data_IF_498935941582
#
_entry.id   IF_498935941582
#
_cell.length_a   1.000
_cell.length_b   1.000
_cell.length_c   1.000
_cell.angle_alpha   90.00
_cell.angle_beta   90.00
_cell.angle_gamma   90.00
#
_symmetry.space_group_name_H-M   'P 1'
#
loop_
_entity.id
_entity.type
_entity.pdbx_description
1 polymer ?
#
# COMPACT_ATOMS: atom_id res chain seq x y z
N UNK A 1 36.52 17.57 -8.23
CA UNK A 1 34.92 17.13 -7.98
C UNK A 1 34.06 17.82 -7.62
N UNK A 2 33.27 18.56 -7.98
CA UNK A 2 32.41 18.87 -7.27
C UNK A 2 31.02 18.36 -7.35
N UNK A 3 30.90 17.54 -6.49
CA UNK A 3 29.50 16.58 -6.60
C UNK A 3 28.35 17.13 -5.55
N UNK A 4 27.31 17.88 -6.53
CA UNK A 4 26.20 18.42 -5.65
C UNK A 4 25.40 18.02 -4.92
N UNK A 5 25.58 18.43 -3.66
CA UNK A 5 24.86 17.64 -2.24
C UNK A 5 23.61 16.67 -2.74
N UNK A 6 23.83 15.79 -2.38
CA UNK A 6 22.51 15.21 -3.13
C UNK A 6 21.49 15.34 -1.79
N UNK A 7 20.21 16.31 -2.45
CA UNK A 7 18.87 16.35 -1.91
C UNK A 7 18.31 15.49 -0.51
N UNK A 8 17.93 16.22 0.64
CA UNK A 8 17.02 15.00 1.63
C UNK A 8 15.72 14.04 1.07
N UNK A 9 15.88 14.36 -0.49
CA UNK A 9 14.90 13.67 -0.61
C UNK A 9 15.03 12.13 -1.36
N UNK A 10 16.35 12.58 -2.30
CA UNK A 10 16.95 11.25 -2.82
C UNK A 10 16.99 10.38 -1.71
N UNK A 11 17.88 10.81 -0.22
CA UNK A 11 18.43 10.03 0.76
C UNK A 11 17.42 9.36 1.26
N UNK A 12 15.87 10.29 1.17
CA UNK A 12 14.89 8.92 1.80
C UNK A 12 14.06 8.56 1.05
N UNK A 13 14.23 8.29 -0.58
CA UNK A 13 14.01 6.94 -1.05
C UNK A 13 14.77 6.40 -1.30
N UNK A 14 16.52 7.03 -1.64
CA UNK A 14 17.33 5.42 -1.47
C UNK A 14 16.73 4.48 -0.33
N UNK A 15 17.34 4.96 0.99
CA UNK A 15 16.84 4.46 2.20
C UNK A 15 15.30 4.04 2.72
N UNK A 16 14.25 4.57 2.61
CA UNK A 16 12.95 4.01 2.76
C UNK A 16 12.00 3.25 1.90
N UNK A 17 12.42 3.60 0.45
CA UNK A 17 11.90 3.42 -0.42
C UNK A 17 12.33 2.37 -0.98
N UNK A 18 13.48 2.63 -1.62
CA UNK A 18 14.73 1.59 -2.65
C UNK A 18 15.86 0.45 -1.10
N UNK A 19 15.26 0.97 -0.20
CA UNK A 19 16.16 -0.25 1.06
C UNK A 19 17.63 0.06 0.95
N UNK A 20 18.61 0.97 0.13
CA UNK A 20 19.37 1.14 -0.17
C UNK A 20 20.14 0.96 1.51
N UNK A 21 21.64 0.30 2.08
CA UNK A 21 21.88 0.40 2.96
C UNK A 21 22.90 1.75 3.36
N UNK A 22 23.27 2.33 4.30
CA UNK A 22 23.27 3.43 4.98
C UNK A 22 25.12 3.54 4.27
N UNK A 23 25.84 2.06 4.26
CA UNK A 23 27.12 2.08 3.38
C UNK A 23 27.40 1.73 2.18
N UNK A 24 25.90 2.29 1.50
CA UNK A 24 26.44 1.53 -0.01
C UNK A 24 26.63 2.93 -1.08
N UNK A 25 27.51 2.41 -1.64
CA UNK A 25 28.34 4.02 -2.58
C UNK A 25 27.08 4.33 -3.86
N UNK A 26 25.98 3.75 -4.02
CA UNK A 26 24.45 3.79 -4.77
C UNK A 26 24.52 5.00 -4.62
N UNK A 27 24.29 6.02 -2.96
CA UNK A 27 24.00 7.49 -2.67
C UNK A 27 24.49 8.59 -3.26
N UNK A 28 25.93 8.51 -3.88
CA UNK A 28 26.50 9.74 -4.89
C UNK A 28 26.28 9.29 -6.15
N UNK A 29 25.90 8.23 -6.71
CA UNK A 29 25.48 8.35 -8.33
C UNK A 29 24.21 8.98 -8.20
N UNK A 30 24.46 9.55 -9.82
CA UNK A 30 23.23 10.44 -10.35
C UNK A 30 22.23 10.02 -10.84
N UNK A 31 22.44 8.82 -11.76
CA UNK A 31 21.76 8.06 -12.35
C UNK A 31 21.61 6.45 -11.93
N UNK A 32 20.92 5.56 -11.65
CA UNK A 32 20.93 4.01 -11.62
C UNK A 32 20.87 3.29 -12.48
N UNK A 33 22.05 2.56 -13.16
CA UNK A 33 21.90 1.76 -14.68
C UNK A 33 21.41 0.57 -13.81
N UNK A 34 21.16 -0.48 -14.99
CA UNK A 34 20.61 -1.59 -14.79
C UNK A 34 20.76 -1.98 -13.46
N UNK A 35 22.33 -2.65 -13.72
CA UNK A 35 22.83 -2.93 -13.01
C UNK A 35 23.20 -3.10 -11.19
N UNK A 36 22.92 -2.15 -11.35
CA UNK A 36 22.48 -1.28 -9.88
C UNK A 36 21.35 -1.34 -9.36
N UNK A 37 20.54 -1.91 -10.19
CA UNK A 37 19.01 -2.05 -10.02
C UNK A 37 19.04 -3.86 -8.97
N UNK A 38 19.75 -4.62 -9.90
CA UNK A 38 20.18 -6.30 -9.61
C UNK A 38 20.58 -5.90 -7.98
N UNK A 39 21.26 -5.16 -7.88
CA UNK A 39 22.07 -4.85 -6.56
C UNK A 39 21.01 -4.12 -5.37
N UNK A 40 20.29 -3.24 -5.63
CA UNK A 40 18.97 -3.38 -4.80
C UNK A 40 17.90 -4.31 -4.90
N UNK A 41 17.67 -4.93 -6.14
CA UNK A 41 17.01 -6.20 -5.94
C UNK A 41 16.92 -6.86 -4.65
N UNK A 42 16.09 -6.86 -3.78
CA UNK A 42 16.30 -7.39 -2.78
C UNK A 42 14.97 -7.44 -1.44
N UNK A 43 14.28 -8.64 -1.69
CA UNK A 43 12.90 -8.27 -1.34
C UNK A 43 13.41 -8.42 -0.24
N UNK A 44 14.55 -8.81 0.51
CA UNK A 44 15.06 -9.37 1.86
C UNK A 44 15.23 -7.48 2.76
N UNK A 45 15.12 -6.71 1.88
CA UNK A 45 15.00 -5.17 1.86
C UNK A 45 13.81 -5.06 2.47
N UNK A 46 11.98 -5.68 2.18
CA UNK A 46 10.94 -5.36 3.06
C UNK A 46 10.98 -5.99 4.59
N UNK A 47 12.05 -7.10 4.49
CA UNK A 47 11.73 -7.99 5.51
C UNK A 47 12.98 -6.69 6.50
N UNK A 48 13.90 -6.08 6.10
CA UNK A 48 14.80 -5.05 6.63
C UNK A 48 13.88 -4.03 7.18
N UNK A 49 12.71 -4.07 6.78
CA UNK A 49 11.71 -2.47 7.40
C UNK A 49 11.27 -3.07 9.00
N UNK A 50 11.03 -1.84 10.01
CA UNK A 50 10.74 -2.16 11.07
C UNK A 50 9.47 -2.71 11.12
N UNK A 51 8.90 -3.45 12.09
CA UNK A 51 7.53 -4.14 12.09
C UNK A 51 6.12 -3.12 11.50
N UNK A 52 6.28 -1.99 12.30
CA UNK A 52 5.29 -0.94 11.78
C UNK A 52 5.15 -0.59 10.63
N UNK A 53 6.45 -0.19 9.17
CA UNK A 53 6.12 -0.21 8.21
C UNK A 53 6.06 -1.59 7.45
N UNK A 54 6.42 -2.64 7.74
CA UNK A 54 6.35 -4.15 7.08
C UNK A 54 4.95 -4.36 6.93
N UNK A 55 5.05 -4.86 5.89
CA UNK A 55 3.25 -5.55 5.56
C UNK A 55 3.20 -7.06 6.09
N UNK A 56 1.72 -7.13 6.68
CA UNK A 56 1.65 -8.60 6.98
C UNK A 56 1.76 -9.74 6.14
N UNK A 57 2.40 -10.63 6.95
CA UNK A 57 3.01 -11.78 6.18
C UNK A 57 1.97 -12.41 5.49
N UNK A 58 0.61 -12.32 5.71
CA UNK A 58 -0.30 -13.06 4.78
C UNK A 58 -0.51 -12.21 3.20
N UNK A 59 0.12 -10.54 3.43
CA UNK A 59 0.55 -10.23 1.96
C UNK A 59 1.27 -10.14 1.36
N UNK A 60 2.67 -10.54 2.05
CA UNK A 60 3.83 -11.03 1.89
C UNK A 60 3.84 -12.22 0.77
N UNK A 61 3.27 -12.98 1.41
CA UNK A 61 2.97 -14.36 0.83
C UNK A 61 2.40 -14.22 -0.72
N UNK A 62 1.05 -13.75 -0.72
CA UNK A 62 0.44 -13.19 -1.77
C UNK A 62 1.43 -12.53 -3.36
N UNK A 63 2.12 -11.86 -2.28
CA UNK A 63 3.30 -10.98 -3.65
C UNK A 63 4.27 -12.39 -3.53
N UNK A 64 4.59 -13.08 -2.65
CA UNK A 64 5.82 -14.07 -3.11
C UNK A 64 5.18 -14.89 -3.82
N UNK A 65 3.91 -15.45 -4.08
CA UNK A 65 3.45 -16.54 -4.82
C UNK A 65 2.97 -15.93 -6.43
N UNK A 66 2.64 -14.52 -6.41
CA UNK A 66 2.49 -13.87 -7.67
C UNK A 66 3.77 -13.98 -8.57
N UNK A 67 5.28 -13.81 -7.29
CA UNK A 67 6.28 -13.63 -8.38
C UNK A 67 6.79 -14.55 -8.43
N UNK A 68 6.03 -15.77 -8.41
CA UNK A 68 6.70 -17.41 -8.43
C UNK A 68 7.44 -17.38 -7.36
N UNK A 69 7.98 -16.67 -6.04
CA UNK A 69 8.78 -17.03 -5.02
C UNK A 69 8.33 -17.95 -4.12
N UNK A 70 9.36 -19.13 -3.30
CA UNK A 70 8.86 -19.64 -1.86
C UNK A 70 7.94 -18.92 -1.43
N UNK A 71 7.02 -19.25 -0.41
CA UNK A 71 5.81 -18.75 0.55
C UNK A 71 6.89 -19.24 1.91
N UNK A 72 7.32 -19.00 2.80
CA UNK A 72 7.33 -19.18 4.03
C UNK A 72 6.12 -19.81 4.69
N UNK A 73 6.36 -21.18 4.64
CA UNK A 73 4.95 -21.79 4.58
C UNK A 73 3.80 -21.52 5.78
N UNK A 74 3.07 -20.89 5.97
CA UNK A 74 1.52 -21.22 6.28
C UNK A 74 0.59 -20.29 5.56
N UNK A 75 -0.01 -20.91 4.74
CA UNK A 75 -0.76 -20.49 4.09
C UNK A 75 -2.41 -20.73 5.15
N UNK A 76 -2.63 -21.35 6.05
CA UNK A 76 -4.33 -21.43 6.24
C UNK A 76 -4.22 -20.67 7.54
N UNK A 77 -3.94 -19.50 8.30
CA UNK A 77 -4.13 -19.37 9.74
C UNK A 77 -4.96 -18.27 9.08
N UNK A 78 -6.17 -17.83 9.84
CA UNK A 78 -7.33 -17.03 9.50
C UNK A 78 -6.45 -15.81 9.71
N UNK A 79 -6.97 -15.00 8.68
CA UNK A 79 -6.48 -13.71 8.26
C UNK A 79 -5.94 -13.25 9.49
N UNK A 80 -4.94 -13.04 10.27
CA UNK A 80 -4.70 -12.64 11.57
C UNK A 80 -4.61 -11.03 11.72
N UNK A 81 -5.65 -10.25 12.59
CA UNK A 81 -5.55 -8.85 12.13
C UNK A 81 -4.05 -8.35 12.80
N UNK A 82 -4.01 -7.05 12.27
CA UNK A 82 -2.58 -6.86 12.76
C UNK A 82 -2.26 -6.63 14.17
N UNK A 83 -0.94 -7.21 14.27
CA UNK A 83 -0.15 -6.81 16.01
C UNK A 83 -0.59 -5.57 16.61
N UNK A 84 -1.28 -5.06 17.51
CA UNK A 84 -1.28 -4.05 17.89
C UNK A 84 0.25 -3.88 19.13
N UNK A 85 1.31 -3.00 18.25
CA UNK A 85 2.44 -2.98 19.33
C UNK A 85 2.30 -1.20 19.82
N UNK A 86 3.33 -0.98 20.69
CA UNK A 86 3.30 -0.08 21.39
C UNK A 86 3.28 1.15 20.29
N UNK A 87 3.81 1.31 19.29
CA UNK A 87 4.34 2.32 18.25
C UNK A 87 3.31 2.23 17.40
N UNK A 88 2.13 1.61 17.21
CA UNK A 88 0.66 1.79 16.66
C UNK A 88 -0.28 2.62 17.35
N UNK A 89 -0.55 3.57 16.37
CA UNK A 89 -1.39 4.74 16.61
C UNK A 89 -2.63 4.53 15.76
N UNK A 90 -4.13 5.17 16.11
CA UNK A 90 -4.87 5.16 15.54
C UNK A 90 -5.05 6.60 14.50
N UNK A 91 -5.28 6.23 13.27
CA UNK A 91 -5.39 7.10 12.02
C UNK A 91 -6.25 8.84 12.08
N UNK A 92 -7.23 8.33 13.21
CA UNK A 92 -8.11 9.50 13.18
C UNK A 92 -7.54 10.64 14.68
N UNK A 93 -7.27 10.20 16.00
CA UNK A 93 -7.44 10.35 17.26
C UNK A 93 -5.50 11.20 17.08
N UNK A 94 -4.71 10.00 16.36
CA UNK A 94 -3.30 10.10 16.40
C UNK A 94 -2.80 9.60 17.72
N UNK A 95 -3.65 8.57 18.86
CA UNK A 95 -3.54 8.25 20.21
C UNK A 95 -2.95 6.49 19.65
N UNK A 96 -2.43 6.28 20.60
CA UNK A 96 -1.24 5.12 20.97
C UNK A 96 -2.27 3.82 21.24
N UNK A 97 -2.47 2.96 20.23
CA UNK A 97 -3.31 1.83 21.01
C UNK A 97 -2.30 0.48 21.59
N UNK A 98 -3.65 0.18 22.15
CA UNK A 98 -2.69 -1.00 23.35
C UNK A 98 -3.50 -2.36 23.12
N UNK A 99 -2.70 -3.43 23.33
CA UNK A 99 -3.08 -4.70 22.93
C UNK A 99 -4.44 -5.08 23.45
N UNK A 100 -4.44 -4.63 25.25
CA UNK A 100 -4.94 -5.05 26.37
C UNK A 100 -6.63 -4.37 25.85
N UNK A 101 -6.61 -3.34 25.05
CA UNK A 101 -8.28 -2.74 24.47
C UNK A 101 -8.24 -3.25 23.02
N UNK A 102 -8.14 -4.53 22.37
CA UNK A 102 -8.11 -5.02 21.51
C UNK A 102 -9.63 -5.03 20.97
N UNK A 103 -10.35 -5.13 21.80
CA UNK A 103 -12.03 -5.39 21.60
C UNK A 103 -12.84 -4.05 21.63
N UNK A 104 -12.18 -2.87 21.56
CA UNK A 104 -12.50 -1.40 21.32
C UNK A 104 -12.27 -1.32 20.16
N UNK A 105 -11.43 -2.12 19.04
CA UNK A 105 -11.20 -1.39 17.97
C UNK A 105 -12.03 -2.35 17.00
N UNK A 106 -11.91 -1.47 15.73
CA UNK A 106 -12.57 -2.19 14.48
C UNK A 106 -11.41 -2.02 13.13
N UNK A 107 -11.01 -3.50 12.58
CA UNK A 107 -10.03 -3.82 11.83
C UNK A 107 -10.35 -3.84 9.88
N UNK A 108 -9.99 -2.97 9.56
CA UNK A 108 -9.53 -2.71 7.76
C UNK A 108 -9.48 -4.47 7.55
N UNK A 109 -10.47 -5.25 6.75
CA UNK A 109 -10.36 -6.60 6.37
C UNK A 109 -8.83 -6.78 5.07
N UNK A 110 -9.06 -5.50 4.35
CA UNK A 110 -8.11 -5.57 3.55
C UNK A 110 -6.77 -5.07 3.71
N UNK A 111 -6.39 -3.86 4.51
CA UNK A 111 -4.98 -3.70 5.28
C UNK A 111 -4.99 -4.03 6.59
N UNK A 112 -5.44 -4.87 7.66
CA UNK A 112 -5.72 -5.39 8.93
C UNK A 112 -5.24 -4.57 9.67
N UNK A 113 -4.97 -3.00 9.93
CA UNK A 113 -4.46 -1.83 10.92
C UNK A 113 -5.89 -1.77 11.23
N UNK A 114 -6.10 -1.60 12.87
CA UNK A 114 -6.85 -1.38 13.65
C UNK A 114 -7.13 0.23 14.06
N UNK A 115 -8.49 0.50 14.25
CA UNK A 115 -9.00 2.04 15.03
C UNK A 115 -9.95 1.93 15.98
N UNK A 116 -9.96 2.72 16.86
CA UNK A 116 -11.09 2.97 18.04
C UNK A 116 -12.29 2.53 17.63
N UNK A 117 -13.18 2.05 17.61
CA UNK A 117 -14.88 1.96 18.05
C UNK A 117 -15.44 3.30 17.67
N UNK A 118 -14.95 4.64 18.41
CA UNK A 118 -15.53 5.38 18.28
C UNK A 118 -15.12 6.43 17.10
N UNK A 119 -13.90 6.31 17.08
CA UNK A 119 -13.34 6.73 15.64
C UNK A 119 -13.77 6.48 14.51
N UNK A 120 -13.87 4.87 14.71
CA UNK A 120 -14.75 4.68 13.13
C UNK A 120 -16.23 5.14 12.96
N UNK A 121 -17.29 5.24 14.33
CA UNK A 121 -18.37 5.68 14.45
C UNK A 121 -18.52 7.54 13.61
N UNK A 122 -16.93 7.88 13.91
CA UNK A 122 -16.55 9.51 13.70
C UNK A 122 -17.19 9.20 12.37
N UNK A 123 -15.94 8.51 11.67
CA UNK A 123 -15.56 8.13 10.42
C UNK A 123 -16.73 7.77 9.69
N UNK A 124 -17.74 6.86 9.60
CA UNK A 124 -19.22 6.53 9.43
C UNK A 124 -19.67 7.03 9.00
N UNK A 125 -19.91 8.45 10.48
CA UNK A 125 -20.83 9.49 10.31
C UNK A 125 -20.61 10.71 9.00
N UNK A 126 -19.17 11.01 9.38
CA UNK A 126 -18.62 12.04 8.13
C UNK A 126 -18.99 11.39 6.80
N UNK A 127 -18.65 10.02 6.47
CA UNK A 127 -19.17 9.89 5.16
C UNK A 127 -20.53 9.97 4.70
N UNK A 128 -21.42 9.21 5.68
CA UNK A 128 -22.61 9.58 5.53
C UNK A 128 -23.06 10.82 5.17
N UNK A 129 -22.76 12.30 6.25
CA UNK A 129 -22.73 13.16 5.89
C UNK A 129 -22.44 13.70 5.00
N UNK A 130 -21.21 13.72 4.26
CA UNK A 130 -20.82 13.90 3.05
C UNK A 130 -21.01 12.94 2.23
N UNK A 131 -21.80 12.01 1.92
CA UNK A 131 -22.76 11.24 1.04
C UNK A 131 -21.49 10.56 0.02
N UNK A 132 -20.24 10.63 0.72
CA UNK A 132 -18.89 9.27 0.45
C UNK A 132 -18.83 7.96 0.76
N UNK A 133 -18.38 7.18 -0.01
CA UNK A 133 -18.49 5.81 0.18
C UNK A 133 -17.56 5.50 1.75
N UNK A 134 -17.68 4.68 2.50
CA UNK A 134 -16.97 4.78 3.79
C UNK A 134 -15.27 3.88 3.42
N UNK A 135 -14.17 4.86 3.48
CA UNK A 135 -13.42 3.92 2.97
C UNK A 135 -11.88 4.19 3.84
N UNK A 136 -11.48 3.06 3.96
CA UNK A 136 -10.20 3.02 4.86
C UNK A 136 -9.01 3.92 5.04
N UNK A 137 -8.86 4.95 6.13
CA UNK A 137 -7.90 6.06 5.93
C UNK A 137 -6.50 5.56 6.10
N UNK A 138 -5.76 3.83 6.35
CA UNK A 138 -4.89 3.68 6.25
C UNK A 138 -3.93 3.46 4.31
N UNK A 139 -5.44 2.66 3.70
CA UNK A 139 -5.24 2.02 2.65
C UNK A 139 -5.84 2.57 1.53
N UNK A 140 -7.54 3.42 1.38
CA UNK A 140 -8.37 3.90 1.16
C UNK A 140 -9.31 2.32 0.28
N UNK A 141 -9.08 1.53 0.51
CA UNK A 141 -9.86 0.51 0.14
C UNK A 141 -11.06 1.15 0.74
N UNK A 142 -12.34 0.56 -0.45
CA UNK A 142 -13.73 0.55 0.25
C UNK A 142 -14.10 -0.41 1.47
N UNK A 143 -14.54 0.04 3.12
CA UNK A 143 -14.54 -0.56 3.80
C UNK A 143 -15.80 -2.20 3.78
N UNK A 144 -15.23 -2.91 3.54
CA UNK A 144 -15.93 -4.04 3.82
C UNK A 144 -16.42 -4.71 5.04
N UNK A 145 -18.09 -4.58 5.32
CA UNK A 145 -18.00 -5.52 6.35
C UNK A 145 -18.68 -6.90 6.09
N UNK A 146 -18.61 -7.58 4.76
CA UNK A 146 -18.99 -9.14 4.74
C UNK A 146 -17.77 -9.26 3.50
N UNK A 147 -17.12 -10.45 4.08
CA UNK A 147 -16.00 -10.58 3.40
C UNK A 147 -15.98 -10.55 1.84
N UNK A 148 -15.41 -9.96 1.35
CA UNK A 148 -15.00 -9.96 0.00
C UNK A 148 -13.71 -10.73 -0.73
N UNK A 149 -13.99 -11.63 -1.68
CA UNK A 149 -12.78 -11.88 -2.47
C UNK A 149 -11.65 -11.44 -2.66
N UNK A 150 -10.70 -12.27 -2.51
CA UNK A 150 -9.65 -11.55 -2.85
C UNK A 150 -9.20 -11.72 -4.30
N UNK A 151 -8.89 -11.49 -4.95
CA UNK A 151 -8.87 -11.46 -6.52
C UNK A 151 -7.41 -11.74 -6.74
N UNK A 152 -7.01 -13.12 -7.82
CA UNK A 152 -5.85 -13.54 -8.23
C UNK A 152 -5.31 -12.54 -9.31
N UNK A 153 -4.14 -11.70 -8.51
CA UNK A 153 -3.05 -10.85 -9.56
C UNK A 153 -3.01 -11.68 -10.96
N UNK A 154 -3.29 -11.14 -12.11
CA UNK A 154 -2.24 -11.71 -13.00
C UNK A 154 -0.97 -10.90 -13.36
N UNK A 155 -0.35 -11.47 -13.98
CA UNK A 155 0.91 -10.95 -14.67
C UNK A 155 1.03 -10.67 -15.63
N UNK A 156 1.26 -8.86 -15.46
CA UNK A 156 1.02 -7.80 -16.81
C UNK A 156 2.22 -8.11 -17.96
N UNK A 157 2.49 -8.09 -19.17
CA UNK A 157 2.28 -8.14 -20.43
C UNK A 157 4.29 -8.16 -20.37
N UNK A 158 4.66 -7.07 -19.58
CA UNK A 158 6.36 -6.48 -19.38
C UNK A 158 6.58 -7.67 -17.66
N UNK A 159 5.71 -8.60 -17.52
CA UNK A 159 6.65 -9.25 -16.35
C UNK A 159 5.91 -8.73 -14.68
N UNK A 160 5.45 -7.55 -15.13
CA UNK A 160 5.71 -6.74 -13.38
C UNK A 160 3.88 -7.16 -12.80
N UNK A 161 3.74 -7.12 -11.54
CA UNK A 161 2.69 -7.72 -11.20
C UNK A 161 2.26 -6.65 -10.30
N UNK A 162 1.09 -6.14 -10.41
CA UNK A 162 0.24 -5.12 -10.05
C UNK A 162 -0.06 -5.64 -8.46
N UNK A 163 0.95 -5.19 -7.10
CA UNK A 163 0.49 -5.42 -5.97
C UNK A 163 -1.16 -5.04 -5.32
N UNK A 164 -1.35 -3.99 -5.71
CA UNK A 164 -3.02 -3.76 -5.38
C UNK A 164 -3.75 -4.31 -5.83
N UNK A 165 -3.53 -4.48 -7.22
CA UNK A 165 -4.60 -5.92 -7.91
C UNK A 165 -4.81 -6.90 -6.98
N UNK A 166 -3.26 -7.61 -6.44
CA UNK A 166 -3.21 -8.81 -5.61
C UNK A 166 -4.01 -8.55 -4.92
N UNK A 167 -3.89 -7.81 -3.82
CA UNK A 167 -4.61 -7.03 -2.74
C UNK A 167 -5.90 -6.84 -2.89
N UNK A 168 -6.80 -6.82 -4.00
CA UNK A 168 -7.92 -5.85 -3.99
C UNK A 168 -7.83 -4.69 -3.88
N UNK A 169 -7.06 -3.86 -3.94
CA UNK A 169 -7.19 -2.70 -3.89
C UNK A 169 -7.51 -2.10 -5.58
N UNK A 170 -8.24 -1.12 -5.57
CA UNK A 170 -8.84 -0.68 -6.88
C UNK A 170 -7.48 0.50 -7.32
N UNK A 171 -7.11 0.16 -8.63
CA UNK A 171 -6.36 0.65 -9.72
C UNK A 171 -6.84 2.04 -9.94
N UNK A 172 -8.01 2.17 -9.85
CA UNK A 172 -8.94 3.28 -10.47
C UNK A 172 -8.87 4.46 -9.21
N UNK A 173 -7.71 5.82 -9.45
CA UNK A 173 -8.18 6.57 -8.39
C UNK A 173 -9.43 7.38 -8.36
N UNK A 174 -10.39 7.70 -7.74
CA UNK A 174 -11.58 8.28 -7.17
C UNK A 174 -11.50 10.20 -7.72
N UNK A 175 -12.05 10.61 -7.98
CA UNK A 175 -11.59 11.89 -8.97
C UNK A 175 -12.74 12.92 -8.69
N UNK A 176 -13.95 12.19 -8.35
CA UNK A 176 -15.18 12.66 -8.28
C UNK A 176 -15.66 13.74 -7.44
N UNK A 177 -14.60 13.75 -6.30
CA UNK A 177 -14.49 14.75 -5.20
C UNK A 177 -13.62 16.06 -5.22
N UNK A 178 -12.61 15.72 -6.32
CA UNK A 178 -11.94 17.02 -7.04
C UNK A 178 -12.66 17.61 -7.98
N UNK A 179 -13.11 19.15 -7.53
CA UNK A 179 -14.02 20.06 -8.01
C UNK A 179 -12.78 20.21 -9.09
N UNK A 180 -13.82 20.01 -11.05
CA UNK A 180 -13.00 20.38 -11.76
C UNK A 180 -13.35 21.69 -11.78
N UNK A 181 -12.31 22.59 -11.47
CA UNK A 181 -11.34 24.02 -11.33
C UNK A 181 -10.74 23.78 -12.33
N UNK A 182 -11.34 23.65 -13.68
CA UNK A 182 -10.60 24.48 -14.80
C UNK A 182 -10.09 23.29 -15.45
N UNK A 183 -10.71 22.31 -16.96
CA UNK A 183 -9.62 21.73 -17.82
C UNK A 183 -10.63 20.98 -18.76
N UNK A 184 -11.26 21.15 -20.04
CA UNK A 184 -12.22 20.48 -20.39
C UNK A 184 -11.71 19.16 -20.23
N UNK A 185 -13.10 18.41 -20.03
CA UNK A 185 -12.89 17.40 -20.03
C UNK A 185 -13.03 16.46 -21.83
N UNK A 186 -11.49 15.73 -22.12
CA UNK A 186 -11.60 15.56 -23.83
C UNK A 186 -12.51 13.90 -23.48
N UNK A 187 -13.62 13.87 -23.66
CA UNK A 187 -14.41 13.06 -24.15
C UNK A 187 -13.46 12.06 -25.55
N UNK A 188 -12.42 10.90 -25.09
CA UNK A 188 -11.88 10.40 -25.89
C UNK A 188 -13.09 9.12 -25.89
N UNK A 189 -14.08 9.87 -26.86
CA UNK A 189 -14.78 8.69 -27.84
C UNK A 189 -14.22 8.23 -29.18
N UNK A 190 -13.29 7.16 -28.72
CA UNK A 190 -12.52 6.53 -29.83
C UNK A 190 -13.39 5.43 -30.76
N UNK A 191 -14.43 5.71 -31.37
CA UNK A 191 -15.30 5.14 -32.11
C UNK A 191 -14.70 4.25 -33.16
N UNK A 192 -13.84 2.58 -32.71
CA UNK A 192 -13.38 1.72 -33.75
C UNK A 192 -14.20 0.93 -34.47
N UNK A 193 -13.85 2.18 -35.95
CA UNK A 193 -15.07 1.59 -37.08
C UNK A 193 -14.73 0.08 -37.84
N UNK A 194 -14.84 -0.73 -37.43
CA UNK A 194 -14.70 -2.10 -38.40
C UNK A 194 -14.93 -1.74 -39.87
N UNK A 195 -14.00 -2.49 -40.52
CA UNK A 195 -14.15 -2.63 -41.83
C UNK A 195 -13.00 -2.65 -42.62
N UNK A 196 -12.39 -3.43 -43.99
CA UNK A 196 -13.08 -4.34 -44.39
C UNK A 196 -12.13 -5.52 -44.48
#
# INVERSE_FOLDING_TARGET
>A
FNRAPVCKHTVFVMRRVLGVPARSPLWHQRKLARADWDSIANLSALESLPKSVRPHKSVLNKIRRSLGLPTDGADEEPVAMRAITEDTACAICFEEMSESARSTYEFCQTCQNGMHKECFAALKAAATSSRRELACPYCRSPWITASATLLSGQKGVEGYVNVGKVLGVSSHRDTSTYGAKGGKAATAKGKRKRGG
#
